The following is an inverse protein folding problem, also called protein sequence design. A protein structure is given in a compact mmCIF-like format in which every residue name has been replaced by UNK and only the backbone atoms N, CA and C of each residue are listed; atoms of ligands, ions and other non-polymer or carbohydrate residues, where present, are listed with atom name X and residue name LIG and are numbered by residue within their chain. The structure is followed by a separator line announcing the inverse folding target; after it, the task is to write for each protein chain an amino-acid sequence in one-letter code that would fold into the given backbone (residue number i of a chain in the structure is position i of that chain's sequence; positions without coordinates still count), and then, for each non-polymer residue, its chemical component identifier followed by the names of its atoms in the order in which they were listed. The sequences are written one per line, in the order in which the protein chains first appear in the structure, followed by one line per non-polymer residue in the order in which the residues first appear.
data_IF_405976788749
#
_entry.id   IF_405976788749
#
_cell.length_a   1.000
_cell.length_b   1.000
_cell.length_c   1.000
_cell.angle_alpha   90.00
_cell.angle_beta   90.00
_cell.angle_gamma   90.00
#
_symmetry.space_group_name_H-M   'P 1'
#
loop_
_entity.id
_entity.type
_entity.pdbx_description
1 polymer ?
#
# COMPACT_ATOMS: atom_id res chain seq x y z
N UNK A 1 -17.67 54.22 31.99
CA UNK A 1 -16.97 52.77 32.30
C UNK A 1 -15.78 52.84 31.71
N UNK A 2 -14.38 51.96 32.93
CA UNK A 2 -13.58 52.25 32.13
C UNK A 2 -13.19 50.60 32.15
N UNK A 3 -13.68 49.96 31.14
CA UNK A 3 -13.36 48.79 30.69
C UNK A 3 -11.44 48.55 31.28
N UNK A 4 -11.61 47.63 32.42
CA UNK A 4 -10.14 47.37 32.49
C UNK A 4 -9.28 46.53 31.54
N UNK A 5 -7.85 47.24 31.41
CA UNK A 5 -6.90 46.92 30.41
C UNK A 5 -6.68 45.45 30.78
N UNK A 6 -6.76 45.06 31.94
CA UNK A 6 -6.38 43.37 32.57
C UNK A 6 -7.21 42.61 31.61
N UNK A 7 -8.48 42.89 31.75
CA UNK A 7 -9.53 41.48 31.42
C UNK A 7 -9.32 41.67 29.83
N UNK A 8 -9.29 42.75 28.94
CA UNK A 8 -9.14 42.59 28.09
C UNK A 8 -7.64 41.81 26.97
N UNK A 9 -6.53 41.95 27.95
CA UNK A 9 -5.33 41.76 27.49
C UNK A 9 -5.41 39.74 27.79
N UNK A 10 -6.90 39.36 28.93
CA UNK A 10 -6.78 37.82 29.62
C UNK A 10 -7.73 36.73 28.09
N UNK A 11 -8.47 38.00 27.89
CA UNK A 11 -9.71 37.29 26.63
C UNK A 11 -8.89 37.18 25.68
N UNK A 12 -8.03 38.27 24.86
CA UNK A 12 -7.30 38.07 23.61
C UNK A 12 -6.35 37.10 23.78
N UNK A 13 -5.45 36.65 24.90
CA UNK A 13 -4.74 36.11 25.22
C UNK A 13 -5.19 34.06 25.28
N UNK A 14 -6.48 34.18 25.79
CA UNK A 14 -7.35 33.04 25.62
C UNK A 14 -7.72 32.78 24.42
N UNK A 15 -8.27 33.54 23.48
CA UNK A 15 -8.57 33.60 21.92
C UNK A 15 -7.31 32.71 21.44
N UNK A 16 -6.06 33.37 21.15
CA UNK A 16 -5.10 33.18 20.35
C UNK A 16 -4.47 31.80 20.68
N UNK A 17 -4.82 31.20 22.28
CA UNK A 17 -4.59 29.60 22.36
C UNK A 17 -5.26 28.47 21.84
N UNK A 18 -7.32 29.13 21.64
CA UNK A 18 -7.67 28.43 21.12
C UNK A 18 -7.72 27.74 20.06
N UNK A 19 -7.52 29.02 18.64
CA UNK A 19 -7.00 29.36 17.39
C UNK A 19 -5.80 28.69 16.98
N UNK A 20 -4.79 28.05 18.29
CA UNK A 20 -3.45 26.91 17.97
C UNK A 20 -3.70 26.25 18.34
N UNK A 21 -4.66 25.50 18.82
CA UNK A 21 -4.85 24.09 19.44
C UNK A 21 -6.34 23.57 18.66
N UNK A 22 -7.21 24.36 17.70
CA UNK A 22 -8.16 23.88 16.83
C UNK A 22 -7.63 23.43 15.31
N UNK A 23 -6.12 24.26 14.55
CA UNK A 23 -6.09 23.56 13.88
C UNK A 23 -5.16 22.33 13.24
N UNK A 24 -4.70 21.95 14.69
CA UNK A 24 -3.86 20.42 14.61
C UNK A 24 -4.59 19.04 14.51
N UNK A 25 -6.09 19.74 14.70
CA UNK A 25 -6.81 17.74 14.48
C UNK A 25 -7.47 17.94 13.36
N UNK A 26 -7.11 18.59 12.09
CA UNK A 26 -7.80 18.44 11.03
C UNK A 26 -7.04 17.47 9.94
N UNK A 27 -5.33 17.91 10.11
CA UNK A 27 -4.64 17.19 9.50
C UNK A 27 -4.48 15.71 9.29
N UNK A 28 -4.68 15.05 10.55
CA UNK A 28 -4.82 13.68 10.62
C UNK A 28 -5.68 12.52 9.80
N UNK A 29 -6.87 13.02 9.34
CA UNK A 29 -7.50 12.48 8.80
C UNK A 29 -7.37 12.14 6.61
N UNK A 30 -6.80 13.01 6.18
CA UNK A 30 -6.33 13.14 5.19
C UNK A 30 -5.17 12.19 5.10
N UNK A 31 -4.21 11.76 5.42
CA UNK A 31 -2.84 11.27 5.21
C UNK A 31 -2.85 9.78 5.19
N UNK A 32 -3.62 9.14 5.52
CA UNK A 32 -3.74 7.71 5.67
C UNK A 32 -4.23 7.14 4.18
N UNK A 33 -4.31 8.06 3.21
CA UNK A 33 -5.13 7.67 2.36
C UNK A 33 -4.33 7.84 1.07
N UNK A 34 -3.56 8.48 1.18
CA UNK A 34 -2.44 9.02 0.23
C UNK A 34 -0.89 8.32 0.15
N UNK A 35 -0.79 7.91 1.58
CA UNK A 35 0.64 7.86 1.61
C UNK A 35 0.24 6.21 1.41
N UNK A 36 -0.76 5.56 1.17
CA UNK A 36 -0.77 4.13 0.65
C UNK A 36 -0.86 4.33 -0.33
N UNK A 37 -1.39 5.37 -1.71
CA UNK A 37 -1.29 5.47 -3.10
C UNK A 37 0.25 5.15 -3.21
N UNK A 38 0.64 6.32 -2.29
CA UNK A 38 2.52 6.27 -2.47
C UNK A 38 3.39 5.56 -2.53
N UNK A 39 3.04 4.52 -1.43
CA UNK A 39 3.49 3.38 -1.32
C UNK A 39 3.96 2.30 -2.25
N UNK A 40 3.12 2.01 -3.44
CA UNK A 40 3.58 1.47 -4.51
C UNK A 40 2.56 2.34 -5.74
N UNK A 41 3.97 3.08 -6.65
CA UNK A 41 3.66 3.78 -7.89
C UNK A 41 2.85 2.36 -8.67
N UNK A 42 1.84 2.97 -9.76
CA UNK A 42 1.15 2.11 -10.83
C UNK A 42 2.46 2.12 -11.51
N UNK A 43 3.49 2.09 -12.04
CA UNK A 43 4.59 2.00 -12.79
C UNK A 43 5.33 0.54 -12.00
N UNK A 44 5.67 0.71 -10.62
CA UNK A 44 5.78 -0.06 -10.13
C UNK A 44 5.32 -1.91 -10.08
N UNK A 45 4.09 -1.39 -10.15
CA UNK A 45 2.55 -2.23 -10.06
C UNK A 45 3.04 -3.08 -11.34
N UNK A 46 2.98 -2.21 -12.56
CA UNK A 46 3.04 -2.89 -13.64
C UNK A 46 4.32 -3.73 -14.24
N UNK A 47 5.60 -3.23 -13.94
CA UNK A 47 6.64 -3.76 -13.61
C UNK A 47 6.75 -5.07 -12.96
N UNK A 48 6.05 -5.09 -11.82
CA UNK A 48 6.19 -6.01 -11.05
C UNK A 48 5.52 -7.57 -11.70
N UNK A 49 4.35 -6.58 -12.11
CA UNK A 49 3.34 -7.83 -12.58
C UNK A 49 3.91 -8.80 -13.89
N UNK A 50 4.33 -7.41 -14.64
CA UNK A 50 5.28 -7.90 -16.01
C UNK A 50 6.57 -9.01 -15.16
N UNK A 51 7.26 -9.10 -14.90
CA UNK A 51 8.26 -9.78 -14.06
C UNK A 51 8.06 -11.06 -13.72
N UNK A 52 6.54 -11.15 -12.98
CA UNK A 52 6.00 -12.14 -12.43
C UNK A 52 5.53 -12.65 -14.19
N UNK A 53 4.65 -12.41 -14.79
CA UNK A 53 4.35 -13.15 -16.06
C UNK A 53 5.41 -13.36 -16.45
N UNK A 54 6.75 -13.03 -17.20
CA UNK A 54 7.67 -13.11 -17.91
C UNK A 54 8.46 -14.39 -16.76
N UNK A 55 8.65 -14.79 -15.64
CA UNK A 55 9.39 -15.53 -15.07
C UNK A 55 7.79 -17.47 -15.00
N UNK A 56 6.83 -16.77 -14.78
CA UNK A 56 5.59 -18.21 -15.34
C UNK A 56 5.89 -18.52 -16.94
N UNK A 57 6.33 -17.60 -17.72
CA UNK A 57 6.38 -18.03 -18.87
C UNK A 57 7.55 -19.49 -19.45
N UNK A 58 8.69 -18.92 -18.40
CA UNK A 58 9.91 -19.74 -18.21
C UNK A 58 9.83 -20.89 -17.43
N UNK A 59 9.72 -20.55 -16.20
CA UNK A 59 9.23 -21.75 -15.44
C UNK A 59 7.92 -23.05 -15.75
N UNK A 60 7.25 -22.58 -16.47
CA UNK A 60 5.83 -23.36 -16.28
C UNK A 60 5.24 -22.89 -17.41
N UNK A 61 6.15 -23.42 -18.65
CA UNK A 61 5.55 -22.66 -20.69
C UNK A 61 3.88 -23.41 -20.62
N UNK A 62 3.60 -24.61 -20.62
CA UNK A 62 2.37 -25.28 -20.22
C UNK A 62 1.22 -24.75 -19.47
N UNK A 63 1.45 -23.75 -18.91
CA UNK A 63 0.41 -22.56 -17.77
C UNK A 63 -0.50 -21.57 -18.94
N UNK A 64 -1.58 -22.01 -18.54
CA UNK A 64 -2.96 -21.25 -19.44
C UNK A 64 -2.26 -19.69 -19.84
N UNK A 65 -2.40 -19.34 -20.11
CA UNK A 65 -2.77 -17.52 -20.20
C UNK A 65 -3.37 -17.23 -18.81
N UNK A 66 -4.89 -17.93 -18.66
CA UNK A 66 -5.51 -17.37 -17.76
C UNK A 66 -5.33 -17.76 -16.51
N UNK A 67 -4.65 -18.31 -15.90
CA UNK A 67 -4.02 -19.36 -15.19
C UNK A 67 -2.75 -18.45 -14.30
N UNK A 68 -1.93 -17.54 -15.72
CA UNK A 68 -0.73 -17.00 -15.37
C UNK A 68 -1.22 -15.65 -15.08
N UNK A 69 -2.40 -14.98 -15.44
CA UNK A 69 -3.19 -13.70 -15.29
C UNK A 69 -3.41 -13.75 -14.24
N UNK A 70 -4.04 -14.68 -13.67
CA UNK A 70 -4.51 -14.62 -12.25
C UNK A 70 -3.59 -14.92 -10.75
N UNK A 71 -2.80 -15.46 -11.34
CA UNK A 71 -1.63 -16.18 -10.18
C UNK A 71 -0.77 -14.80 -9.98
N UNK A 72 -0.20 -13.78 -11.43
CA UNK A 72 0.27 -12.64 -11.22
C UNK A 72 -0.56 -11.64 -10.52
N UNK A 73 -1.66 -11.24 -10.52
CA UNK A 73 -2.86 -10.59 -9.97
C UNK A 73 -2.91 -10.91 -8.88
N UNK A 74 -2.67 -11.93 -8.21
CA UNK A 74 -2.98 -12.27 -7.04
C UNK A 74 -1.82 -11.98 -6.14
N UNK A 75 -0.41 -12.28 -6.53
CA UNK A 75 0.74 -11.69 -6.41
C UNK A 75 0.85 -10.61 -6.25
N UNK A 76 1.08 -9.88 -7.08
CA UNK A 76 0.88 -8.07 -7.38
C UNK A 76 0.46 -7.65 -6.08
N UNK A 77 -1.17 -7.71 -6.21
CA UNK A 77 -1.95 -7.19 -5.04
C UNK A 77 -1.39 -7.77 -3.98
N UNK A 78 -0.97 -8.98 -3.70
CA UNK A 78 -0.51 -9.11 -2.33
C UNK A 78 0.45 -8.34 -1.47
N UNK A 79 1.62 -8.13 -2.75
CA UNK A 79 2.97 -7.94 -2.08
C UNK A 79 2.32 -6.16 -2.34
N UNK A 80 1.50 -5.45 -3.01
CA UNK A 80 1.69 -4.09 -2.71
C UNK A 80 1.00 -3.49 -1.66
N UNK A 81 0.15 -4.36 -0.91
CA UNK A 81 -0.94 -4.61 0.47
C UNK A 81 0.52 -4.49 1.67
N UNK A 82 1.56 -5.44 0.90
CA UNK A 82 2.22 -5.94 2.45
C UNK A 82 3.49 -5.22 2.13
N UNK A 83 4.02 -4.74 1.38
CA UNK A 83 5.63 -4.45 1.35
C UNK A 83 5.29 -2.88 0.53
N UNK A 84 6.14 -1.83 1.18
CA UNK A 84 6.85 -0.91 0.13
C UNK A 84 8.12 -1.07 -0.71
N UNK A 85 7.94 -0.38 -2.01
CA UNK A 85 8.43 -0.88 -3.23
C UNK A 85 10.34 -0.76 -3.08
N UNK A 86 10.72 0.01 -1.73
CA UNK A 86 11.74 0.02 -1.10
C UNK A 86 12.25 -1.37 -0.62
N UNK A 87 11.27 -2.10 0.15
CA UNK A 87 11.45 -3.20 1.09
C UNK A 87 11.06 -4.53 0.04
N UNK A 88 10.22 -4.10 -1.26
CA UNK A 88 10.44 -5.19 -2.53
C UNK A 88 11.98 -4.95 -2.72
N UNK A 89 12.60 -4.15 -3.26
CA UNK A 89 13.82 -3.92 -4.27
C UNK A 89 15.08 -4.46 -3.23
N UNK A 90 14.81 -4.26 -2.04
CA UNK A 90 15.63 -4.66 -0.74
C UNK A 90 15.60 -6.33 -0.91
N UNK A 91 14.91 -6.50 -1.28
CA UNK A 91 14.70 -8.41 -1.21
C UNK A 91 16.00 -8.96 -1.42
N UNK A 92 16.84 -10.20 -0.84
CA UNK A 92 17.27 -10.53 -1.38
C UNK A 92 17.41 -11.55 -2.10
N UNK A 93 18.15 -12.77 -2.90
CA UNK A 93 17.84 -13.53 -3.55
C UNK A 93 16.87 -15.20 -2.66
N UNK A 94 17.33 -15.12 -1.72
CA UNK A 94 17.17 -16.18 -0.73
C UNK A 94 15.28 -15.33 -0.10
N UNK A 95 15.54 -14.08 0.48
CA UNK A 95 13.75 -13.81 1.09
C UNK A 95 13.06 -14.08 -0.50
N UNK A 96 13.26 -13.78 -1.15
CA UNK A 96 12.43 -13.68 -2.47
C UNK A 96 12.10 -15.49 -2.78
N UNK A 97 12.72 -15.89 -2.58
CA UNK A 97 12.70 -17.65 -2.93
C UNK A 97 11.42 -18.00 -1.65
N UNK A 98 12.02 -17.58 -0.35
CA UNK A 98 11.22 -17.58 0.84
C UNK A 98 9.53 -17.36 0.31
N UNK A 99 9.18 -16.10 0.49
CA UNK A 99 8.14 -15.20 -0.07
C UNK A 99 7.27 -16.07 -1.42
N UNK A 100 8.48 -16.57 -2.32
CA UNK A 100 7.50 -17.22 -3.32
C UNK A 100 6.80 -18.70 -2.91
N UNK A 101 7.23 -18.98 -1.80
CA UNK A 101 7.33 -20.54 -1.80
C UNK A 101 5.64 -20.05 -0.89
N UNK A 102 5.45 -19.02 0.45
CA UNK A 102 4.47 -18.30 1.13
C UNK A 102 3.79 -18.29 -0.47
N UNK A 103 3.56 -17.36 -1.00
CA UNK A 103 2.76 -17.05 -2.04
C UNK A 103 1.74 -18.28 -2.45
N UNK A 104 2.11 -19.79 -3.42
CA UNK A 104 1.60 -20.49 -3.40
C UNK A 104 0.45 -21.18 -1.86
N UNK A 105 0.78 -20.47 -0.74
CA UNK A 105 -0.79 -20.77 0.06
C UNK A 105 -1.80 -19.75 0.02
N UNK A 106 -1.18 -18.80 -0.34
CA UNK A 106 -2.13 -17.58 -0.83
C UNK A 106 -2.63 -17.39 -1.82
N UNK A 107 -1.98 -17.37 -3.05
CA UNK A 107 -2.73 -17.61 -4.08
C UNK A 107 -2.36 -19.05 -4.75
N UNK A 108 -3.48 -19.74 -4.10
CA UNK A 108 -3.65 -21.50 -4.79
C UNK A 108 -3.65 -21.01 -6.43
N UNK A 109 -3.35 -22.63 -6.92
CA UNK A 109 -3.52 -23.02 -8.80
C UNK A 109 -4.98 -22.93 -8.65
N UNK A 110 -5.82 -22.23 -9.38
CA UNK A 110 -6.81 -22.51 -9.71
C UNK A 110 -7.38 -23.92 -10.38
N UNK A 111 -8.69 -24.68 -9.23
CA UNK A 111 -8.34 -26.23 -10.05
C UNK A 111 -9.19 -26.07 -11.32
N UNK A 112 -8.71 -27.05 -12.32
CA UNK A 112 -9.16 -26.83 -13.82
C UNK A 112 -10.88 -27.68 -13.53
N UNK A 113 -11.88 -26.24 -13.94
CA UNK A 113 -12.99 -26.40 -14.25
C UNK A 113 -13.37 -27.90 -14.86
N UNK A 114 -14.06 -28.71 -14.24
CA UNK A 114 -14.13 -29.72 -14.84
C UNK A 114 -15.39 -29.52 -15.87
N UNK A 115 -15.29 -28.97 -16.95
CA UNK A 115 -17.00 -28.64 -17.33
C UNK A 115 -17.65 -30.17 -18.20
N UNK A 116 -18.38 -30.21 -16.91
CA UNK A 116 -19.27 -31.09 -17.06
C UNK A 116 -20.36 -30.84 -18.19
#
# INVERSE_FOLDING_TARGET
MKTDSRIVKILLLTLATILTLGIGVIQSRASGKEESALKFPTQNIREMWWSCSTEFRKLMPTLTEQTRVYLCDCYTDHMRKTYTTEQVRALTKEQARTLGLRMRERCPMPRPEIQT
#
